data_IF_840932783107
#
_entry.id   IF_840932783107
#
_cell.length_a   1.000
_cell.length_b   1.000
_cell.length_c   1.000
_cell.angle_alpha   90.00
_cell.angle_beta   90.00
_cell.angle_gamma   90.00
#
_symmetry.space_group_name_H-M   'P 1'
#
loop_
_entity.id
_entity.type
_entity.pdbx_description
1 polymer ?
#
# COMPACT_ATOMS: atom_id res chain seq x y z
N UNK A 1 -22.51 -16.66 -0.91
CA UNK A 1 -21.83 -17.95 0.15
C UNK A 1 -22.33 -17.58 1.43
N UNK A 2 -22.56 -17.70 1.62
CA UNK A 2 -23.68 -17.29 3.17
C UNK A 2 -22.09 -17.62 4.40
N UNK A 3 -21.22 -18.31 4.62
CA UNK A 3 -20.57 -18.59 5.32
C UNK A 3 -19.29 -17.34 5.52
N UNK A 4 -18.72 -16.70 4.40
CA UNK A 4 -18.17 -15.50 4.04
C UNK A 4 -17.97 -13.88 5.04
N UNK A 5 -19.53 -14.01 5.15
CA UNK A 5 -20.26 -12.66 5.42
C UNK A 5 -20.03 -12.23 6.96
N UNK A 6 -20.18 -13.41 7.56
CA UNK A 6 -19.68 -13.64 9.08
C UNK A 6 -18.38 -12.94 9.35
N UNK A 7 -17.39 -13.43 8.45
CA UNK A 7 -16.12 -12.83 8.81
C UNK A 7 -15.63 -11.77 7.77
N UNK A 8 -16.40 -11.07 7.23
CA UNK A 8 -16.18 -10.05 6.42
C UNK A 8 -15.28 -8.93 6.66
N UNK A 9 -15.41 -8.43 7.83
CA UNK A 9 -14.49 -7.62 8.73
C UNK A 9 -13.52 -7.89 9.32
N UNK A 10 -13.12 -9.39 9.40
CA UNK A 10 -11.58 -10.00 9.79
C UNK A 10 -10.78 -9.90 8.17
N UNK A 11 -11.98 -10.75 7.21
CA UNK A 11 -11.01 -10.78 5.56
C UNK A 11 -11.20 -9.32 5.33
N UNK A 12 -11.44 -7.97 5.72
CA UNK A 12 -11.13 -6.85 5.49
C UNK A 12 -10.05 -6.15 5.86
N UNK A 13 -9.49 -6.59 7.23
CA UNK A 13 -8.63 -6.55 8.38
C UNK A 13 -7.52 -7.20 8.09
N UNK A 14 -7.71 -8.77 7.33
CA UNK A 14 -6.56 -9.20 6.21
C UNK A 14 -6.18 -8.55 4.98
N UNK A 15 -6.95 -8.37 4.39
CA UNK A 15 -6.76 -6.99 3.17
C UNK A 15 -5.88 -6.07 3.16
N UNK A 16 -6.26 -5.24 4.77
CA UNK A 16 -5.28 -4.56 4.68
C UNK A 16 -3.78 -4.41 5.10
N UNK A 17 -3.62 -5.45 6.48
CA UNK A 17 -2.52 -6.03 6.47
C UNK A 17 -1.35 -6.73 5.30
N UNK A 18 -2.46 -7.25 4.62
CA UNK A 18 -1.31 -7.99 3.74
C UNK A 18 -1.17 -6.76 2.59
N UNK A 19 -2.13 -5.83 1.91
CA UNK A 19 -1.84 -5.07 1.24
C UNK A 19 -0.31 -3.96 1.71
N UNK A 20 -0.69 -3.93 2.98
CA UNK A 20 0.24 -2.85 3.79
C UNK A 20 1.66 -3.71 3.80
N UNK A 21 1.53 -4.87 4.32
CA UNK A 21 2.71 -5.23 4.11
C UNK A 21 3.74 -5.32 2.50
N UNK A 22 2.76 -6.03 1.41
CA UNK A 22 3.27 -6.00 0.23
C UNK A 22 3.87 -4.19 -0.06
N UNK A 23 3.11 -3.55 0.04
CA UNK A 23 3.26 -2.31 0.08
C UNK A 23 4.52 -2.03 0.70
N UNK A 24 5.02 -2.19 2.16
CA UNK A 24 5.85 -1.89 2.83
C UNK A 24 7.28 -2.64 1.72
N UNK A 25 7.18 -3.79 1.37
CA UNK A 25 8.55 -4.32 0.80
C UNK A 25 8.86 -3.77 -0.37
N UNK A 26 8.11 -3.15 -0.95
CA UNK A 26 8.63 -1.87 -2.03
C UNK A 26 8.93 -0.83 -1.83
N UNK A 27 8.84 -0.35 -0.44
CA UNK A 27 9.65 0.73 -0.01
C UNK A 27 11.30 0.19 0.73
N UNK A 28 10.90 -0.95 1.44
CA UNK A 28 12.26 -1.68 1.45
C UNK A 28 13.27 -1.96 0.64
N UNK A 29 12.66 -2.68 -0.30
CA UNK A 29 13.19 -2.75 -2.08
C UNK A 29 14.12 -1.33 -2.44
N UNK A 30 13.42 0.05 -1.81
CA UNK A 30 14.01 1.44 -2.64
C UNK A 30 15.18 1.79 -1.62
N UNK A 31 15.07 1.51 -0.45
CA UNK A 31 16.22 2.28 0.76
C UNK A 31 17.57 1.25 1.23
N UNK A 32 16.76 -0.02 1.34
CA UNK A 32 17.47 -1.14 2.22
C UNK A 32 17.65 -2.32 1.21
N UNK A 33 17.21 -2.47 -0.20
CA UNK A 33 17.70 -3.50 -0.96
C UNK A 33 17.21 -4.43 -0.48
N UNK A 34 16.21 -4.41 -0.06
CA UNK A 34 15.79 -6.00 0.69
C UNK A 34 14.08 -5.56 0.13
N UNK A 35 13.49 -6.88 0.19
CA UNK A 35 14.34 -8.52 -0.18
C UNK A 35 14.67 -8.41 -1.65
N UNK A 36 14.82 -7.50 -2.39
CA UNK A 36 15.41 -7.27 -3.49
C UNK A 36 15.76 -5.79 -4.11
N UNK A 37 16.98 -5.66 -4.54
CA UNK A 37 17.66 -4.31 -4.61
C UNK A 37 16.61 -3.14 -6.10
N UNK A 38 16.04 -2.52 -6.09
CA UNK A 38 15.51 -2.03 -6.92
C UNK A 38 16.34 -0.65 -7.51
N UNK A 39 17.53 -0.55 -7.00
CA UNK A 39 18.47 0.28 -7.51
C UNK A 39 19.98 -0.52 -8.40
N UNK A 40 19.91 -1.94 -8.39
CA UNK A 40 21.00 -2.48 -8.83
C UNK A 40 21.93 -2.66 -8.00
N UNK A 41 22.03 -2.60 -6.53
CA UNK A 41 23.09 -2.57 -5.58
C UNK A 41 23.85 -1.58 -5.55
N UNK A 42 23.14 -0.46 -5.87
CA UNK A 42 23.83 0.79 -5.81
C UNK A 42 23.26 1.75 -4.71
N UNK A 43 22.53 1.21 -3.33
CA UNK A 43 22.07 1.68 -2.16
C UNK A 43 21.02 1.96 -2.32
N UNK A 44 20.52 3.08 -1.20
CA UNK A 44 19.10 3.70 -1.23
C UNK A 44 18.86 4.64 -2.42
N UNK A 45 17.76 5.08 -2.67
CA UNK A 45 17.26 6.17 -3.27
C UNK A 45 17.95 7.08 -2.91
N UNK A 46 17.60 8.32 -3.72
CA UNK A 46 18.38 9.58 -2.99
C UNK A 46 16.26 10.22 -2.24
N UNK A 47 16.44 10.53 -1.05
CA UNK A 47 15.38 11.07 -0.78
C UNK A 47 14.48 12.33 -1.06
N UNK A 48 14.98 13.16 -1.51
CA UNK A 48 14.66 14.14 -2.16
C UNK A 48 14.21 14.07 -3.81
N UNK A 49 14.53 12.49 -4.09
CA UNK A 49 13.80 12.09 -5.69
C UNK A 49 12.65 11.49 -5.60
N UNK A 50 11.85 11.65 -6.93
CA UNK A 50 10.35 11.44 -7.06
C UNK A 50 10.59 9.61 -6.10
N UNK A 51 11.24 9.16 -6.81
CA UNK A 51 11.25 7.55 -5.73
C UNK A 51 11.60 7.75 -4.38
N UNK A 52 12.54 8.40 -3.62
CA UNK A 52 12.53 8.76 -2.68
C UNK A 52 11.04 8.66 -1.89
N UNK A 53 10.05 10.22 -2.18
CA UNK A 53 9.06 10.39 -1.80
C UNK A 53 8.18 9.05 -1.78
N UNK A 54 8.26 8.37 -3.08
CA UNK A 54 7.59 7.32 -3.01
C UNK A 54 7.66 6.44 -2.27
N UNK A 55 9.10 6.18 -1.86
CA UNK A 55 9.69 4.95 -0.61
C UNK A 55 9.40 5.66 0.67
N UNK A 56 9.51 6.81 0.91
CA UNK A 56 9.28 6.82 2.40
C UNK A 56 7.68 6.91 2.43
N UNK A 57 7.22 7.02 1.78
CA UNK A 57 5.04 7.13 1.70
C UNK A 57 4.96 5.19 2.06
N UNK A 58 6.06 4.42 0.98
CA UNK A 58 5.38 2.64 1.17
C UNK A 58 6.10 2.22 2.30
N UNK A 59 7.24 2.97 3.18
CA UNK A 59 7.47 2.76 3.97
C UNK A 59 6.31 2.90 5.28
N UNK A 60 6.16 4.29 5.16
CA UNK A 60 5.23 4.77 6.62
C UNK A 60 3.95 4.23 6.60
N UNK A 61 3.40 4.43 5.00
CA UNK A 61 2.14 4.12 4.80
C UNK A 61 1.58 2.72 5.04
N UNK A 62 2.42 2.15 4.39
CA UNK A 62 1.98 0.10 4.81
C UNK A 62 2.80 0.15 6.59
N UNK A 63 3.29 0.76 7.05
CA UNK A 63 3.29 0.58 8.39
C UNK A 63 2.24 1.58 9.16
N UNK A 64 1.91 1.74 8.90
CA UNK A 64 0.15 2.20 9.11
C UNK A 64 -0.70 1.99 8.70
N UNK A 65 -1.06 0.99 7.53
CA UNK A 65 -1.87 0.11 7.15
C UNK A 65 -2.14 -0.99 7.89
N UNK A 66 -0.71 -1.65 7.97
CA UNK A 66 -0.66 -3.01 9.15
C UNK A 66 -1.07 -2.65 9.93
N UNK A 67 -0.99 -1.69 11.00
CA UNK A 67 -1.83 -1.40 12.21
C UNK A 67 -2.54 -0.83 12.22
N UNK A 68 -3.59 -0.30 11.14
CA UNK A 68 -4.69 0.22 10.58
C UNK A 68 -4.90 1.37 11.82
N UNK A 69 -4.01 2.34 11.88
CA UNK A 69 -3.90 3.58 12.46
C UNK A 69 -3.87 4.42 10.65
N UNK A 70 -4.77 5.78 10.92
CA UNK A 70 -5.65 6.35 9.92
C UNK A 70 -5.67 5.74 8.82
N UNK A 71 -6.23 4.89 8.84
CA UNK A 71 -6.48 3.83 7.71
C UNK A 71 -7.18 4.54 6.75
N UNK A 72 -8.23 5.46 6.87
CA UNK A 72 -9.02 5.96 5.42
C UNK A 72 -7.94 7.24 5.04
N UNK A 73 -7.10 7.99 5.71
CA UNK A 73 -6.35 9.29 4.69
C UNK A 73 -5.62 8.69 4.14
N UNK A 74 -4.54 7.82 5.30
CA UNK A 74 -3.51 6.90 5.12
C UNK A 74 -3.35 6.27 3.67
N UNK A 75 -4.65 5.09 3.04
CA UNK A 75 -4.97 4.73 2.27
C UNK A 75 -5.07 5.43 1.29
N UNK A 76 -5.69 6.79 0.94
CA UNK A 76 -6.21 7.47 0.24
C UNK A 76 -4.99 7.94 -0.73
N UNK A 77 -4.39 8.42 0.32
CA UNK A 77 -2.91 9.00 -0.05
C UNK A 77 -2.26 7.91 -0.96
N UNK A 78 -2.15 6.77 -0.44
CA UNK A 78 -1.20 6.10 -1.32
C UNK A 78 -1.76 5.60 -2.65
N UNK A 79 -3.71 4.61 -2.45
CA UNK A 79 -4.09 5.25 -3.81
C UNK A 79 -3.42 6.40 -4.79
N UNK A 80 -3.41 7.40 -4.37
CA UNK A 80 -3.24 8.40 -5.36
C UNK A 80 -1.64 8.24 -6.07
N UNK A 81 -0.83 8.13 -5.15
CA UNK A 81 0.45 7.60 -5.07
C UNK A 81 0.47 6.35 -5.97
N UNK A 82 -0.30 5.15 -6.04
CA UNK A 82 -0.06 4.18 -7.14
C UNK A 82 -0.75 4.54 -8.08
N UNK A 83 -1.92 5.94 -8.56
CA UNK A 83 -2.43 6.04 -9.79
C UNK A 83 -1.04 7.04 -10.16
N UNK A 84 -0.30 7.53 -9.60
CA UNK A 84 0.44 8.25 -10.50
C UNK A 84 1.33 7.05 -10.77
N UNK A 85 1.84 6.49 -9.76
CA UNK A 85 3.15 5.68 -10.55
C UNK A 85 2.75 4.60 -11.73
N UNK A 86 1.50 4.40 -11.83
CA UNK A 86 1.24 3.83 -13.01
C UNK A 86 1.02 4.40 -14.28
N UNK A 87 0.44 5.74 -13.98
CA UNK A 87 0.34 6.98 -15.26
C UNK A 87 1.61 7.36 -15.78
N UNK A 88 2.83 7.48 -14.98
CA UNK A 88 3.66 8.37 -14.92
C UNK A 88 4.93 6.95 -15.45
N UNK A 89 4.98 5.90 -14.69
CA UNK A 89 6.00 4.85 -15.10
C UNK A 89 5.35 3.85 -15.41
N UNK A 90 4.39 3.29 -15.80
CA UNK A 90 3.67 1.83 -16.40
C UNK A 90 2.28 2.09 -17.09
N UNK A 91 2.67 3.06 -17.58
CA UNK A 91 0.99 3.26 -18.38
C UNK A 91 1.14 2.11 -19.49
N UNK A 92 0.00 1.15 -19.63
CA UNK A 92 -0.26 0.50 -20.81
C UNK A 92 -1.70 0.02 -20.61
N UNK A 93 -2.63 -0.02 -21.82
CA UNK A 93 -3.87 -0.71 -21.97
C UNK A 93 -3.93 -2.09 -21.31
N UNK A 94 -2.56 -2.65 -21.70
CA UNK A 94 -2.44 -4.25 -21.10
C UNK A 94 -1.06 -4.09 -19.65
N UNK A 95 -0.93 -3.54 -18.45
CA UNK A 95 -0.06 -3.47 -17.56
C UNK A 95 0.52 -4.70 -16.90
N UNK A 96 0.34 -5.86 -17.73
CA UNK A 96 1.13 -7.00 -17.30
C UNK A 96 2.30 -6.83 -17.98
N UNK A 97 2.51 -6.25 -19.31
CA UNK A 97 3.70 -6.21 -19.76
C UNK A 97 4.89 -5.07 -19.76
N UNK A 98 4.71 -4.52 -18.92
CA UNK A 98 5.24 -3.28 -18.39
C UNK A 98 5.63 -3.56 -16.63
N UNK A 99 4.70 -4.50 -15.96
CA UNK A 99 5.39 -4.44 -14.56
C UNK A 99 3.82 -3.60 -13.60
N UNK A 100 2.97 -3.18 -14.78
CA UNK A 100 2.05 -1.85 -14.17
C UNK A 100 1.35 -2.62 -13.28
N UNK A 101 0.24 -4.01 -13.67
CA UNK A 101 -0.66 -4.44 -12.63
C UNK A 101 -0.80 -4.48 -11.06
N UNK A 102 0.67 -4.43 -10.76
CA UNK A 102 1.00 -4.32 -9.00
C UNK A 102 0.23 -2.63 -8.93
N UNK A 103 0.86 -1.99 -9.60
CA UNK A 103 0.41 -0.07 -9.50
C UNK A 103 -1.23 0.19 -9.69
N UNK A 104 -1.72 -0.37 -10.40
CA UNK A 104 -2.88 -0.87 -10.57
C UNK A 104 -3.39 -1.24 -9.54
N UNK A 105 -3.20 -2.19 -9.02
CA UNK A 105 -4.07 -3.18 -7.98
C UNK A 105 -4.06 -2.27 -6.79
N UNK A 106 -2.73 -1.84 -6.60
CA UNK A 106 -2.59 -1.33 -5.31
C UNK A 106 -3.51 -0.08 -5.13
N UNK A 107 -3.86 1.16 -6.35
CA UNK A 107 -4.34 2.18 -6.38
C UNK A 107 -5.88 1.55 -6.41
N UNK A 108 -6.28 0.63 -6.76
CA UNK A 108 -7.99 0.37 -6.17
C UNK A 108 -7.92 -0.19 -4.98
N UNK A 109 -7.23 -1.00 -4.26
CA UNK A 109 -7.25 -1.64 -2.75
C UNK A 109 -7.38 -0.93 -2.05
N UNK A 110 -6.30 0.38 -2.10
CA UNK A 110 -6.11 0.87 -1.26
C UNK A 110 -7.09 2.52 -1.53
N UNK A 111 -7.76 2.48 -2.68
CA UNK A 111 -9.32 2.94 -2.73
C UNK A 111 -10.14 2.40 -1.77
N UNK A 112 -10.33 1.28 -2.13
CA UNK A 112 -11.54 0.71 -1.18
C UNK A 112 -11.24 0.57 0.17
N UNK A 113 -9.77 0.47 0.84
CA UNK A 113 -9.50 0.67 1.89
C UNK A 113 -9.86 2.11 2.39
N UNK A 114 -9.85 3.45 2.22
CA UNK A 114 -10.32 4.74 1.96
C UNK A 114 -11.71 4.62 2.13
N UNK A 115 -12.55 3.75 1.62
CA UNK A 115 -13.85 4.09 1.93
C UNK A 115 -14.47 3.73 3.01
N UNK A 116 -13.78 1.92 2.89
CA UNK A 116 -14.41 0.80 3.69
C UNK A 116 -13.77 0.90 4.82
N UNK A 117 -12.92 1.83 5.90
CA UNK A 117 -12.26 1.76 6.68
C UNK A 117 -11.04 0.79 7.20
N UNK A 118 -10.78 0.55 8.54
CA UNK A 118 -10.10 -0.16 8.54
C UNK A 118 -10.92 -1.56 8.94
N UNK A 119 -11.88 -1.98 9.47
CA UNK A 119 -12.55 -3.04 9.74
C UNK A 119 -11.56 -4.16 10.77
N UNK A 120 -11.52 -5.04 11.07
CA UNK A 120 -11.39 -5.38 12.32
C UNK A 120 -9.56 -5.55 12.77
N UNK A 121 -9.71 -5.78 14.27
CA UNK A 121 -8.27 -5.12 14.87
C UNK A 121 -7.07 -3.95 14.66
N UNK A 122 -8.08 -3.14 13.39
CA UNK A 122 -7.74 -1.83 13.82
C UNK A 122 -7.55 -0.59 14.86
N UNK A 123 -6.22 -0.21 15.06
CA UNK A 123 -5.83 1.02 15.83
C UNK A 123 -6.94 1.99 16.22
N UNK A 124 -7.48 2.51 14.99
CA UNK A 124 -8.34 4.04 14.90
C UNK A 124 -9.70 3.47 15.27
N UNK A 125 -9.84 1.56 15.59
CA UNK A 125 -11.30 1.67 16.69
C UNK A 125 -11.16 1.30 17.96
N UNK A 126 -9.83 1.40 18.55
CA UNK A 126 -9.71 1.67 19.82
C UNK A 126 -9.11 3.00 20.39
N UNK A 127 -8.97 3.37 19.42
CA UNK A 127 -8.75 5.10 19.13
C UNK A 127 -10.09 5.68 19.35
N UNK A 128 -11.36 5.42 18.77
CA UNK A 128 -12.31 6.08 18.38
C UNK A 128 -13.12 5.38 19.66
N UNK A 129 -12.82 4.75 20.73
CA UNK A 129 -13.72 3.82 21.31
C UNK A 129 -13.33 4.50 23.00
N UNK A 130 -11.89 5.39 22.74
CA UNK A 130 -12.10 6.03 23.95
C UNK A 130 -12.83 7.26 24.16
#
# INVERSE_FOLDING_TARGET
>A
MNFLQAFQNQILAILRIVSGYAFFLHGTAKFFEFPISMTDGNGSVPLFSMYGVAGVLEVVGGILLILGLFTRPAAFILSGLMAAAYFIAHFSIFPLVNGGEAAMLFSFVFLYLASAGGGAWSLDNILAKK
#
